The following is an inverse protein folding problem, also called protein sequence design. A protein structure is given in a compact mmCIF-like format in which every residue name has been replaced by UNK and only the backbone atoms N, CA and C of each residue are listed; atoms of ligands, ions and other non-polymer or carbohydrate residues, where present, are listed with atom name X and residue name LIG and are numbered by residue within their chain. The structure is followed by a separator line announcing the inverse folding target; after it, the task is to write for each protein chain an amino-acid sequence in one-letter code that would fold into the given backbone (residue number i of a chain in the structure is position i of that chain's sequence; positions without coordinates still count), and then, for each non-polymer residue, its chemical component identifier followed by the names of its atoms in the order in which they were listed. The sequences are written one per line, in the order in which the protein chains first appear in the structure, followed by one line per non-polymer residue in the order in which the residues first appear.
data_IF_548224642207
#
_entry.id   IF_548224642207
#
_cell.length_a   1.000
_cell.length_b   1.000
_cell.length_c   1.000
_cell.angle_alpha   90.00
_cell.angle_beta   90.00
_cell.angle_gamma   90.00
#
_symmetry.space_group_name_H-M   'P 1'
#
loop_
_entity.id
_entity.type
_entity.pdbx_description
1 polymer ?
#
# COMPACT_ATOMS: atom_id res chain seq x y z
N UNK A 1 -2.69 -17.28 6.53
CA UNK A 1 -3.52 -16.74 4.95
C UNK A 1 -1.94 -17.30 4.53
N UNK A 2 -1.28 -18.02 3.66
CA UNK A 2 -0.21 -18.14 3.22
C UNK A 2 -0.56 -18.14 2.04
N UNK A 3 0.34 -17.12 1.47
CA UNK A 3 0.53 -16.77 -0.61
C UNK A 3 1.23 -18.38 -1.09
N UNK A 4 1.20 -18.40 -1.84
CA UNK A 4 1.97 -19.69 -2.29
C UNK A 4 2.57 -19.11 -3.65
N UNK A 5 3.76 -19.18 -4.34
CA UNK A 5 4.59 -18.55 -5.24
C UNK A 5 4.31 -18.61 -6.41
N UNK A 6 2.59 -19.03 -6.70
CA UNK A 6 2.04 -19.18 -8.36
C UNK A 6 0.96 -18.27 -8.26
N UNK A 7 1.05 -17.90 -9.37
CA UNK A 7 -1.06 -17.13 -9.13
C UNK A 7 -0.25 -15.33 -8.91
N UNK A 8 -1.11 -14.95 -7.42
CA UNK A 8 -1.08 -14.05 -6.93
C UNK A 8 0.88 -13.77 -6.38
N UNK A 9 0.84 -14.68 -5.86
CA UNK A 9 2.34 -14.80 -5.16
C UNK A 9 3.73 -14.17 -6.12
N UNK A 10 3.51 -14.79 -7.22
CA UNK A 10 4.18 -14.88 -8.56
C UNK A 10 4.32 -13.35 -9.04
N UNK A 11 3.76 -12.93 -8.37
CA UNK A 11 3.31 -10.95 -8.90
C UNK A 11 3.69 -9.98 -8.60
N UNK A 12 5.09 -9.23 -8.66
CA UNK A 12 5.62 -8.28 -7.66
C UNK A 12 3.98 -7.29 -7.38
N UNK A 13 4.45 -7.04 -6.09
CA UNK A 13 3.29 -6.27 -5.40
C UNK A 13 3.67 -4.77 -4.81
N UNK A 14 3.47 -3.96 -4.76
CA UNK A 14 3.27 -2.87 -4.21
C UNK A 14 1.91 -2.34 -3.21
N UNK A 15 2.00 -2.10 -2.22
CA UNK A 15 1.28 -1.35 -0.96
C UNK A 15 1.22 0.18 -0.60
N UNK A 16 0.98 0.91 -1.34
CA UNK A 16 0.70 2.34 -0.44
C UNK A 16 -0.20 2.37 0.68
N UNK A 17 0.27 2.85 1.35
CA UNK A 17 -0.23 3.27 2.81
C UNK A 17 -0.81 4.26 3.01
N UNK A 18 -1.98 4.49 3.43
CA UNK A 18 -1.95 6.64 3.89
C UNK A 18 -1.68 6.74 5.17
N UNK A 19 -1.19 7.27 6.08
CA UNK A 19 -0.77 7.08 7.62
C UNK A 19 -1.65 8.24 8.11
N UNK A 20 -2.52 9.18 7.66
CA UNK A 20 -3.90 9.81 8.34
C UNK A 20 -5.62 8.97 8.43
N UNK A 21 -4.86 7.55 7.92
CA UNK A 21 -6.14 6.64 7.39
C UNK A 21 -6.80 6.18 8.63
N UNK A 22 -8.52 6.85 8.50
CA UNK A 22 -9.21 6.59 9.43
C UNK A 22 -10.21 5.44 9.27
N UNK A 23 -10.50 5.02 8.19
CA UNK A 23 -11.05 4.14 7.92
C UNK A 23 -10.31 2.56 7.86
N UNK A 24 -9.01 2.32 7.59
CA UNK A 24 -7.97 1.43 7.39
C UNK A 24 -7.17 1.41 8.77
N UNK A 25 -7.04 1.18 9.50
CA UNK A 25 -6.06 1.53 10.41
C UNK A 25 -4.74 1.64 10.58
N UNK A 26 -3.56 2.20 10.78
CA UNK A 26 -2.51 2.24 10.15
C UNK A 26 -1.64 0.70 10.17
N UNK A 27 -1.68 0.38 11.16
CA UNK A 27 -1.24 -1.50 11.80
C UNK A 27 -1.69 -2.36 10.65
N UNK A 28 -3.34 -1.97 10.62
CA UNK A 28 -3.36 -2.62 9.66
C UNK A 28 -3.57 -2.99 8.12
N UNK A 29 -2.83 -1.74 7.88
CA UNK A 29 -2.48 -1.50 6.36
C UNK A 29 -1.00 -2.24 6.41
N UNK A 30 -0.04 -2.36 7.53
CA UNK A 30 1.36 -3.17 7.46
C UNK A 30 0.81 -4.51 7.90
N UNK A 31 0.33 -5.25 8.19
CA UNK A 31 -0.49 -6.03 8.78
C UNK A 31 -0.70 -6.78 7.07
N UNK A 32 -1.71 -6.20 6.10
CA UNK A 32 -1.72 -6.73 5.02
C UNK A 32 -0.83 -6.74 3.65
N UNK A 33 -0.12 -5.62 3.45
CA UNK A 33 1.20 -5.31 3.07
C UNK A 33 2.09 -6.68 3.17
N UNK A 34 2.31 -6.72 4.82
CA UNK A 34 3.22 -8.03 5.19
C UNK A 34 2.60 -9.35 4.73
N UNK A 35 1.24 -9.57 5.00
CA UNK A 35 0.17 -10.86 4.25
C UNK A 35 0.23 -10.91 2.84
N UNK A 36 0.62 -10.06 2.11
CA UNK A 36 0.60 -10.13 0.75
C UNK A 36 1.66 -10.30 0.37
N UNK A 37 3.62 -10.28 1.08
CA UNK A 37 4.68 -10.06 0.74
C UNK A 37 4.46 -8.68 -0.32
N UNK A 38 3.93 -7.45 -0.26
CA UNK A 38 3.99 -6.85 -0.73
C UNK A 38 4.82 -5.62 -0.29
N UNK A 39 5.85 -4.50 -1.45
CA UNK A 39 6.94 -3.47 -0.84
C UNK A 39 6.00 -1.98 -0.53
N UNK A 40 6.00 -1.49 0.63
CA UNK A 40 4.85 -1.01 1.28
C UNK A 40 6.05 0.87 1.22
N UNK A 41 5.34 1.36 0.73
CA UNK A 41 5.15 2.89 0.29
C UNK A 41 4.46 3.73 1.15
N UNK A 42 4.81 4.38 2.38
CA UNK A 42 3.72 5.70 3.40
C UNK A 42 3.84 6.75 2.39
N UNK A 43 2.74 7.39 2.72
CA UNK A 43 2.08 8.72 2.17
C UNK A 43 1.69 9.28 3.18
N UNK A 44 1.56 10.41 3.13
CA UNK A 44 1.14 11.93 4.12
C UNK A 44 -0.43 11.77 4.04
N UNK A 45 -0.74 11.33 3.69
CA UNK A 45 -2.57 11.47 2.96
C UNK A 45 -3.40 10.61 3.99
N UNK A 46 -4.62 10.83 3.54
CA UNK A 46 -5.96 10.41 4.45
C UNK A 46 -6.32 8.83 3.99
N UNK A 47 -7.54 8.29 3.80
CA UNK A 47 -8.44 7.48 3.03
C UNK A 47 -8.16 6.85 1.63
N UNK A 48 -8.22 8.05 1.25
CA UNK A 48 -7.97 8.93 -0.33
C UNK A 48 -7.07 9.28 -0.75
N UNK A 49 -5.99 8.76 -0.91
CA UNK A 49 -4.62 9.77 -1.21
C UNK A 49 -4.41 10.57 -2.74
N UNK A 50 -5.60 9.44 -3.36
CA UNK A 50 -5.58 10.56 -5.02
C UNK A 50 -6.78 11.37 -4.53
N UNK A 51 -7.08 12.61 -3.33
CA UNK A 51 -7.45 13.72 -3.12
C UNK A 51 -6.53 14.48 -1.88
N UNK A 52 -5.96 13.57 -1.23
CA UNK A 52 -5.40 13.79 -0.12
C UNK A 52 -3.83 14.12 -0.49
N UNK A 53 -3.18 13.55 -1.35
CA UNK A 53 -1.67 13.83 -0.95
C UNK A 53 -1.80 13.25 -2.53
N UNK A 54 -2.59 13.42 -3.95
CA UNK A 54 -2.59 13.51 -5.33
C UNK A 54 -0.90 13.07 -6.15
N UNK A 55 -0.26 14.74 -5.46
CA UNK A 55 1.05 14.96 -6.03
C UNK A 55 2.17 13.64 -5.70
N UNK A 56 1.73 13.18 -4.08
CA UNK A 56 2.85 12.37 -3.32
C UNK A 56 2.63 10.78 -4.29
N UNK A 57 1.07 10.59 -4.36
CA UNK A 57 0.85 9.15 -5.11
C UNK A 57 1.42 9.72 -6.31
N UNK A 58 1.45 10.93 -7.24
CA UNK A 58 1.65 10.66 -8.84
C UNK A 58 3.08 9.92 -8.87
N UNK A 59 4.10 10.88 -7.98
CA UNK A 59 5.52 10.23 -7.60
C UNK A 59 5.56 9.20 -7.12
N UNK A 60 4.87 7.95 -6.27
CA UNK A 60 4.86 7.00 -6.13
C UNK A 60 4.98 6.00 -7.03
N UNK A 61 3.84 6.34 -7.77
CA UNK A 61 3.11 5.57 -9.23
C UNK A 61 3.97 5.81 -10.20
N UNK A 62 4.83 6.81 -10.15
CA UNK A 62 5.92 7.04 -11.31
C UNK A 62 7.10 6.73 -11.25
N UNK A 63 7.11 5.84 -9.65
CA UNK A 63 8.39 5.70 -9.21
C UNK A 63 8.42 3.37 -9.17
N UNK A 64 7.51 3.31 -9.57
CA UNK A 64 7.11 1.89 -9.54
C UNK A 64 7.66 1.15 -10.81
#
# INVERSE_FOLDING_TARGET
MRVTGSRFGSLPKTYIGSRNDRAVPWQLQHEMSARAEAHFIELDGDHSPFMSATDDLVAALAAL
#
